data_IF_522522224095
#
_entry.id   IF_522522224095
#
_cell.length_a   1.000
_cell.length_b   1.000
_cell.length_c   1.000
_cell.angle_alpha   90.00
_cell.angle_beta   90.00
_cell.angle_gamma   90.00
#
_symmetry.space_group_name_H-M   'P 1'
#
loop_
_entity.id
_entity.type
_entity.pdbx_description
1 polymer ?
#
# COMPACT_ATOMS: atom_id res chain seq x y z
N UNK A 1 28.94 11.42 -4.43
CA UNK A 1 27.62 10.85 -4.89
C UNK A 1 27.57 9.36 -3.58
N UNK A 2 26.02 9.86 -3.12
CA UNK A 2 25.69 8.50 -2.20
C UNK A 2 24.48 7.58 -3.21
N UNK A 3 25.00 6.32 -3.55
CA UNK A 3 24.41 5.23 -4.24
C UNK A 3 23.37 5.68 -5.12
N UNK A 4 23.92 6.06 -6.27
CA UNK A 4 23.34 6.31 -7.27
C UNK A 4 22.74 5.21 -8.40
N UNK A 5 23.41 3.84 -7.79
CA UNK A 5 23.31 2.54 -8.51
C UNK A 5 21.90 1.67 -7.71
N UNK A 6 21.36 2.37 -6.67
CA UNK A 6 20.49 1.76 -5.67
C UNK A 6 19.19 1.21 -6.42
N UNK A 7 18.86 0.05 -5.92
CA UNK A 7 17.68 -0.77 -7.22
C UNK A 7 16.59 -0.71 -5.92
N UNK A 8 17.07 -1.29 -4.44
CA UNK A 8 16.31 -1.67 -3.28
C UNK A 8 16.35 -1.19 -2.36
N UNK A 9 15.97 -0.36 -1.41
CA UNK A 9 15.74 0.38 -0.47
C UNK A 9 15.16 -0.74 0.90
N UNK A 10 15.71 -1.10 1.76
CA UNK A 10 14.61 -1.97 2.77
C UNK A 10 15.34 -1.24 4.12
N UNK A 11 13.82 -0.97 5.19
CA UNK A 11 13.92 -0.06 6.20
C UNK A 11 13.18 -0.88 6.69
N UNK A 12 14.11 -1.67 8.47
CA UNK A 12 13.47 -2.32 9.35
C UNK A 12 13.24 -1.62 10.60
N UNK A 13 12.46 -1.84 11.68
CA UNK A 13 12.22 -1.38 12.53
C UNK A 13 13.19 -0.33 13.09
N UNK A 14 12.82 0.60 12.70
CA UNK A 14 13.64 2.00 12.91
C UNK A 14 12.57 3.01 13.28
N UNK A 15 13.19 4.09 14.39
CA UNK A 15 12.24 5.18 15.01
C UNK A 15 11.90 6.15 14.19
N UNK A 16 12.01 5.85 12.96
CA UNK A 16 11.60 7.52 12.03
C UNK A 16 10.19 7.72 11.84
N UNK A 17 10.00 8.70 11.97
CA UNK A 17 8.99 9.41 12.06
C UNK A 17 8.24 9.94 10.59
N UNK A 18 9.47 10.01 10.08
CA UNK A 18 9.66 10.36 8.07
C UNK A 18 10.72 9.86 7.60
N UNK A 19 10.47 9.31 5.99
CA UNK A 19 12.04 9.41 5.25
C UNK A 19 12.53 10.38 4.84
N UNK A 20 13.82 10.21 5.37
CA UNK A 20 14.99 11.44 4.46
C UNK A 20 14.66 11.97 3.44
N UNK A 21 14.60 13.14 3.34
CA UNK A 21 14.21 13.97 1.78
C UNK A 21 15.00 13.20 0.85
N UNK A 22 16.66 13.51 1.25
CA UNK A 22 17.14 12.59 0.03
C UNK A 22 16.96 11.37 -0.57
N UNK A 23 15.86 10.63 0.37
CA UNK A 23 15.94 9.50 -0.56
C UNK A 23 14.23 9.63 -1.48
N UNK A 24 13.74 10.86 -0.90
CA UNK A 24 12.41 11.35 -1.96
C UNK A 24 12.74 12.10 -3.15
N UNK A 25 13.91 12.55 -3.20
CA UNK A 25 14.32 13.50 -4.14
C UNK A 25 14.23 12.95 -5.88
N UNK A 26 13.43 13.64 -6.77
CA UNK A 26 12.76 13.39 -7.73
C UNK A 26 14.15 13.90 -8.66
N UNK A 27 15.34 13.71 -8.61
CA UNK A 27 16.14 14.31 -9.66
C UNK A 27 17.68 13.01 -9.65
N UNK A 28 17.20 11.87 -8.59
CA UNK A 28 17.84 10.96 -8.35
C UNK A 28 17.31 9.72 -9.08
N UNK A 29 18.11 8.77 -9.76
CA UNK A 29 17.67 7.32 -9.61
C UNK A 29 17.58 6.54 -8.57
N UNK A 30 16.77 6.97 -7.77
CA UNK A 30 15.86 6.39 -6.59
C UNK A 30 15.79 5.30 -6.77
N UNK A 31 15.80 4.78 -5.83
CA UNK A 31 15.23 2.92 -5.37
C UNK A 31 13.73 2.75 -6.11
N UNK A 32 13.91 1.17 -7.01
CA UNK A 32 13.09 1.03 -7.71
C UNK A 32 11.67 0.00 -6.93
N UNK A 33 12.17 -0.49 -5.55
CA UNK A 33 11.56 -1.38 -4.81
C UNK A 33 11.88 -0.41 -3.30
N UNK A 34 10.89 -0.24 -2.64
CA UNK A 34 10.83 -0.04 -1.55
C UNK A 34 10.18 -0.77 -0.31
N UNK A 35 11.10 -1.61 0.24
CA UNK A 35 10.43 -2.37 1.24
C UNK A 35 10.54 -1.40 2.80
N UNK A 36 9.46 -1.42 3.59
CA UNK A 36 9.20 -0.74 4.36
C UNK A 36 8.54 -1.49 5.68
N UNK A 37 9.28 -1.72 6.99
CA UNK A 37 8.64 -2.72 7.71
C UNK A 37 8.61 -2.48 9.36
N UNK A 38 7.44 -2.39 10.36
CA UNK A 38 7.52 -1.91 11.64
C UNK A 38 7.64 -0.81 11.60
N UNK A 39 7.50 0.34 11.12
CA UNK A 39 8.11 1.80 11.80
C UNK A 39 6.96 2.14 12.34
N UNK A 40 6.88 1.85 13.53
CA UNK A 40 5.68 2.27 14.41
C UNK A 40 5.27 3.84 14.12
N UNK A 41 5.89 4.74 14.07
CA UNK A 41 6.12 6.15 14.03
C UNK A 41 5.86 6.86 12.84
N UNK A 42 5.75 6.18 11.43
CA UNK A 42 5.64 6.66 10.17
C UNK A 42 4.23 7.01 9.97
N UNK A 43 3.89 8.14 9.87
CA UNK A 43 2.71 8.43 9.50
C UNK A 43 2.19 9.08 7.81
N UNK A 44 3.12 9.10 7.13
CA UNK A 44 3.41 9.03 5.57
C UNK A 44 4.23 8.25 4.93
N UNK A 45 4.23 8.09 3.48
CA UNK A 45 5.05 7.90 2.68
C UNK A 45 4.95 8.75 1.46
N UNK A 46 5.34 9.68 0.73
CA UNK A 46 5.44 10.66 -0.58
C UNK A 46 6.71 10.96 -1.06
N UNK A 47 6.20 11.27 -1.96
CA UNK A 47 8.14 11.95 -3.52
C UNK A 47 8.45 10.97 -3.32
N UNK A 48 8.33 9.38 -3.92
CA UNK A 48 8.86 8.59 -4.60
C UNK A 48 8.57 8.09 -5.87
N UNK A 49 8.84 8.93 -7.15
CA UNK A 49 9.12 8.79 -8.34
C UNK A 49 9.68 7.97 -9.19
N UNK A 50 10.63 7.53 -8.34
CA UNK A 50 11.49 6.13 -9.10
C UNK A 50 10.85 4.63 -8.60
N UNK A 51 10.03 4.71 -7.35
CA UNK A 51 9.50 3.54 -7.03
C UNK A 51 8.82 2.94 -7.67
N UNK A 52 8.69 1.79 -7.93
CA UNK A 52 7.79 0.69 -9.05
C UNK A 52 7.12 -0.46 -7.92
N UNK A 53 7.40 -1.15 -6.99
CA UNK A 53 7.49 -2.00 -6.05
C UNK A 53 7.02 -1.43 -5.06
N UNK A 54 6.52 -1.34 -4.16
CA UNK A 54 6.32 -0.28 -2.59
C UNK A 54 5.37 -2.06 -1.74
N UNK A 55 6.33 -2.37 -0.49
CA UNK A 55 6.04 -3.04 0.44
C UNK A 55 5.68 -2.85 1.98
N UNK A 56 5.18 -2.59 2.80
CA UNK A 56 4.42 -1.77 3.94
C UNK A 56 4.11 -3.21 4.66
N UNK A 57 5.13 -3.17 5.77
CA UNK A 57 4.43 -4.13 6.39
C UNK A 57 4.39 -3.18 8.58
N UNK A 58 3.29 -3.44 8.90
CA UNK A 58 2.56 -2.88 10.49
C UNK A 58 2.86 -1.80 10.50
N UNK A 59 2.33 -0.77 9.92
CA UNK A 59 2.59 0.49 9.75
C UNK A 59 1.05 1.04 11.08
N UNK A 60 1.04 0.87 12.19
CA UNK A 60 0.01 1.80 12.87
C UNK A 60 -0.68 3.17 12.82
N UNK A 61 0.08 3.97 12.56
CA UNK A 61 0.38 5.08 12.66
C UNK A 61 0.51 5.98 11.01
N UNK A 62 0.18 5.08 10.19
CA UNK A 62 0.50 5.55 8.72
C UNK A 62 -1.14 6.12 8.29
N UNK A 63 -1.08 7.18 7.70
CA UNK A 63 -2.74 7.66 7.33
C UNK A 63 -2.51 8.23 5.90
N UNK A 64 -1.37 7.96 5.23
CA UNK A 64 -1.50 8.68 3.88
C UNK A 64 0.34 8.11 2.83
N UNK A 65 -0.38 7.94 1.80
CA UNK A 65 0.41 7.81 0.48
C UNK A 65 0.29 8.59 -0.55
N UNK A 66 1.25 9.17 -0.80
CA UNK A 66 1.03 9.83 -1.78
C UNK A 66 2.42 10.14 -3.01
N UNK A 67 2.33 11.02 -4.05
CA UNK A 67 3.47 10.95 -5.16
C UNK A 67 4.33 9.86 -5.66
N UNK A 68 3.61 8.89 -5.68
CA UNK A 68 4.51 7.52 -6.14
C UNK A 68 4.07 7.25 -7.84
N UNK A 69 4.63 8.13 -8.76
CA UNK A 69 4.25 7.92 -10.00
C UNK A 69 4.07 6.87 -11.03
N UNK A 70 5.27 6.14 -10.51
CA UNK A 70 5.76 4.85 -11.11
C UNK A 70 5.28 3.77 -10.44
N UNK A 71 4.25 3.73 -9.47
CA UNK A 71 4.42 1.83 -8.49
C UNK A 71 3.18 1.87 -9.42
N UNK A 72 3.95 0.22 -9.92
CA UNK A 72 3.10 -0.61 -10.28
C UNK A 72 2.87 -1.65 -9.50
N UNK A 73 3.28 -2.12 -8.39
CA UNK A 73 3.01 -2.94 -7.24
C UNK A 73 2.90 -2.62 -5.80
N UNK A 74 1.89 -2.52 -5.25
CA UNK A 74 1.72 -2.35 -3.92
C UNK A 74 1.66 -3.78 -2.59
N UNK A 75 2.12 -3.80 -2.35
CA UNK A 75 1.88 -4.85 -0.83
C UNK A 75 1.73 -4.24 0.19
N UNK A 76 0.66 -4.30 1.12
CA UNK A 76 0.27 -3.82 2.23
C UNK A 76 -0.45 -4.71 3.28
N UNK A 77 -0.03 -4.67 4.93
CA UNK A 77 -0.13 -5.54 5.55
C UNK A 77 -0.25 -4.85 7.20
N UNK A 78 -1.53 -5.00 7.71
CA UNK A 78 -2.00 -4.23 9.28
C UNK A 78 -1.32 -3.04 9.32
N UNK A 79 -2.07 -2.21 8.06
CA UNK A 79 -1.85 -0.93 8.51
C UNK A 79 -3.50 -0.11 8.49
N UNK A 80 -4.43 -0.16 9.96
CA UNK A 80 -5.67 -0.30 10.11
C UNK A 80 -5.85 1.37 9.78
N UNK A 81 -5.31 2.00 9.51
CA UNK A 81 -5.56 3.56 9.75
C UNK A 81 -5.30 4.43 8.73
N UNK A 82 -4.87 3.76 7.47
CA UNK A 82 -4.45 4.31 6.08
C UNK A 82 -5.87 4.59 5.53
N UNK A 83 -5.50 6.27 5.25
CA UNK A 83 -6.89 6.82 4.74
C UNK A 83 -7.30 7.34 3.25
N UNK A 84 -5.55 7.33 3.02
CA UNK A 84 -5.38 8.35 1.86
C UNK A 84 -4.02 7.64 0.57
N UNK A 85 -4.78 6.89 -0.35
CA UNK A 85 -3.71 6.53 -1.24
C UNK A 85 -3.70 7.47 -3.31
N UNK A 86 -2.94 8.52 -3.13
CA UNK A 86 -3.11 9.21 -4.45
C UNK A 86 -2.02 9.44 -5.14
N UNK A 87 -1.92 10.02 -6.41
CA UNK A 87 -0.77 10.15 -7.14
C UNK A 87 -0.12 8.66 -7.40
N UNK A 88 -0.91 7.65 -7.64
CA UNK A 88 -0.35 6.46 -7.90
C UNK A 88 -1.18 5.97 -9.61
N UNK A 89 -1.02 6.95 -11.07
CA UNK A 89 -1.64 6.58 -11.99
C UNK A 89 -1.46 5.41 -12.21
N UNK A 90 -0.15 4.91 -12.56
CA UNK A 90 0.78 3.38 -13.26
C UNK A 90 0.03 2.03 -12.18
N UNK A 91 -0.80 2.09 -10.91
CA UNK A 91 -0.92 0.83 -10.33
C UNK A 91 -1.14 0.03 -10.95
N UNK A 92 -1.17 -1.18 -11.22
CA UNK A 92 -1.49 -2.27 -11.70
C UNK A 92 -1.49 -3.29 -10.85
N UNK A 93 -0.96 -3.93 -10.04
CA UNK A 93 -1.47 -4.97 -9.04
C UNK A 93 -1.09 -5.04 -7.76
N UNK A 94 -2.27 -4.73 -6.85
CA UNK A 94 -2.73 -4.50 -5.18
C UNK A 94 -3.17 -5.79 -4.52
N UNK A 95 -2.01 -6.08 -3.06
CA UNK A 95 -1.98 -7.00 -2.43
C UNK A 95 -2.20 -6.70 -1.05
N UNK A 96 -3.23 -6.84 -0.33
CA UNK A 96 -3.58 -6.54 0.79
C UNK A 96 -3.65 -7.71 1.77
N UNK A 97 -3.21 -7.21 3.46
CA UNK A 97 -3.08 -8.34 4.07
C UNK A 97 -3.83 -7.61 5.15
N UNK A 98 -5.21 -8.04 5.88
CA UNK A 98 -5.30 -7.65 7.31
C UNK A 98 -6.56 -8.47 8.05
N UNK A 99 -6.10 -9.73 8.84
CA UNK A 99 -7.23 -10.33 9.65
C UNK A 99 -8.13 -9.86 10.33
N UNK A 100 -7.66 -8.19 10.93
CA UNK A 100 -8.32 -7.72 11.59
C UNK A 100 -9.46 -6.69 10.87
N UNK A 101 -9.38 -6.93 9.62
CA UNK A 101 -10.19 -5.59 8.22
C UNK A 101 -11.40 -6.29 8.46
N UNK A 102 -12.50 -5.35 9.18
CA UNK A 102 -13.72 -5.32 8.64
C UNK A 102 -14.84 -4.56 7.93
N UNK A 103 -14.01 -3.96 7.42
CA UNK A 103 -14.22 -2.68 6.28
C UNK A 103 -13.24 -2.99 5.09
N UNK A 104 -13.68 -2.25 4.16
CA UNK A 104 -12.66 -2.12 3.31
C UNK A 104 -12.42 -0.60 3.22
N UNK A 105 -11.13 -0.26 3.30
CA UNK A 105 -10.54 1.01 2.99
C UNK A 105 -11.05 1.78 2.02
N UNK A 106 -11.13 3.29 2.24
CA UNK A 106 -11.76 3.82 1.41
C UNK A 106 -11.26 3.84 -0.07
N UNK A 107 -9.61 4.48 0.68
CA UNK A 107 -8.63 4.64 -0.83
C UNK A 107 -9.27 3.46 -1.99
N UNK A 108 -9.61 2.48 -1.80
CA UNK A 108 -9.44 1.51 -2.28
C UNK A 108 -10.81 2.14 -4.08
N UNK A 109 -11.82 2.70 -3.53
CA UNK A 109 -12.53 3.84 -4.58
C UNK A 109 -12.00 4.36 -5.23
N UNK A 110 -10.63 5.00 -4.96
CA UNK A 110 -9.88 5.99 -5.95
C UNK A 110 -8.85 5.63 -6.60
N UNK A 111 -8.25 4.11 -5.63
CA UNK A 111 -7.25 3.49 -6.88
C UNK A 111 -7.79 2.68 -7.84
N UNK A 112 -7.04 2.42 -8.75
CA UNK A 112 -7.71 1.61 -10.08
C UNK A 112 -6.64 0.87 -10.77
N UNK A 113 -6.25 -0.34 -9.82
CA UNK A 113 -5.43 -1.32 -10.13
C UNK A 113 -6.22 -2.56 -11.04
N UNK A 114 -5.57 -3.24 -11.41
CA UNK A 114 -5.65 -4.23 -12.54
C UNK A 114 -6.18 -5.45 -11.73
N UNK A 115 -5.16 -5.96 -10.97
CA UNK A 115 -5.46 -6.55 -9.80
C UNK A 115 -5.36 -6.16 -8.77
N UNK A 116 -6.54 -6.74 -8.15
CA UNK A 116 -6.59 -6.97 -6.30
C UNK A 116 -6.41 -8.53 -5.17
N UNK A 117 -5.33 -8.73 -4.56
CA UNK A 117 -5.55 -10.18 -3.82
C UNK A 117 -5.76 -9.34 -2.76
N UNK A 118 -6.87 -9.45 -2.26
CA UNK A 118 -7.17 -9.09 -0.58
C UNK A 118 -7.43 -10.64 0.39
N UNK A 119 -6.52 -10.28 1.80
CA UNK A 119 -6.87 -11.63 2.45
C UNK A 119 -7.33 -10.69 4.03
N UNK A 120 -8.22 -11.29 3.86
CA UNK A 120 -9.02 -10.49 5.16
C UNK A 120 -9.44 -10.98 6.41
N UNK A 121 -10.12 -10.46 7.15
CA UNK A 121 -11.25 -11.43 8.33
C UNK A 121 -12.11 -12.02 7.79
N UNK A 122 -12.38 -12.90 8.51
CA UNK A 122 -13.48 -13.91 7.92
C UNK A 122 -14.80 -13.44 7.63
N UNK A 123 -15.18 -12.56 8.75
CA UNK A 123 -16.70 -11.50 8.75
C UNK A 123 -16.62 -10.76 7.71
N UNK A 124 -15.33 -9.85 7.08
CA UNK A 124 -15.77 -8.92 5.82
C UNK A 124 -15.20 -10.25 4.72
N UNK A 125 -14.79 -11.46 4.40
CA UNK A 125 -15.00 -11.99 3.40
C UNK A 125 -16.34 -12.61 3.05
N UNK A 126 -17.43 -13.49 3.94
CA UNK A 126 -18.53 -13.88 4.24
C UNK A 126 -19.21 -12.64 3.56
N UNK A 127 -18.93 -11.36 4.37
CA UNK A 127 -19.71 -10.11 3.77
C UNK A 127 -19.55 -9.74 2.53
N UNK A 128 -18.65 -9.80 1.87
CA UNK A 128 -18.07 -9.85 0.29
C UNK A 128 -18.70 -10.92 -0.41
N UNK A 129 -18.93 -12.30 0.08
CA UNK A 129 -19.39 -13.11 -1.12
C UNK A 129 -20.89 -13.22 -0.85
N UNK A 130 -21.84 -12.55 -0.19
CA UNK A 130 -22.84 -12.25 -0.30
C UNK A 130 -23.81 -11.47 -0.77
N UNK A 131 -22.50 -10.52 -1.67
CA UNK A 131 -22.74 -9.71 -2.37
C UNK A 131 -24.23 -8.83 -1.82
N UNK A 132 -23.93 -8.37 -0.55
CA UNK A 132 -25.23 -7.67 -0.05
C UNK A 132 -24.68 -6.22 0.34
N UNK A 133 -24.42 -6.02 0.64
CA UNK A 133 -23.50 -4.49 1.27
C UNK A 133 -23.03 -3.38 0.04
N UNK A 134 -22.85 -2.13 0.75
CA UNK A 134 -22.21 -1.04 0.06
C UNK A 134 -20.45 -1.41 0.04
N UNK A 135 -20.25 -2.19 0.62
CA UNK A 135 -18.44 -2.56 0.68
C UNK A 135 -18.04 -3.11 -0.66
N UNK A 136 -18.88 -3.91 -1.04
CA UNK A 136 -18.28 -4.38 -2.50
C UNK A 136 -18.00 -3.59 -3.46
N UNK A 137 -19.13 -2.75 -3.71
CA UNK A 137 -19.09 -1.40 -5.00
C UNK A 137 -17.68 -0.46 -4.68
N UNK A 138 -16.87 -0.57 -3.38
CA UNK A 138 -15.45 -0.03 -3.60
C UNK A 138 -14.33 -0.83 -4.34
N UNK A 139 -14.72 -1.50 -4.37
CA UNK A 139 -13.48 -2.87 -5.42
C UNK A 139 -14.45 -3.36 -6.65
N UNK A 140 -15.30 -2.56 -7.28
CA UNK A 140 -16.23 -3.07 -8.41
C UNK A 140 -15.92 -3.07 -9.49
N UNK A 141 -15.02 -2.17 -9.76
CA UNK A 141 -14.38 -1.67 -10.80
C UNK A 141 -12.78 -2.10 -11.17
N UNK A 142 -12.36 -3.30 -9.83
CA UNK A 142 -11.65 -3.39 -10.26
C UNK A 142 -11.46 -5.22 -10.82
N UNK A 143 -11.33 -5.44 -12.05
CA UNK A 143 -11.63 -6.55 -13.24
C UNK A 143 -10.61 -7.44 -12.82
N UNK A 144 -10.08 -7.95 -11.63
CA UNK A 144 -9.69 -9.33 -11.49
C UNK A 144 -9.44 -9.06 -10.19
N UNK A 145 -10.30 -9.72 -8.85
CA UNK A 145 -10.32 -9.73 -7.60
C UNK A 145 -9.58 -11.38 -7.01
N UNK A 146 -9.16 -11.85 -6.45
CA UNK A 146 -9.02 -12.54 -5.57
C UNK A 146 -9.25 -12.31 -4.02
N UNK A 147 -10.25 -12.76 -3.61
CA UNK A 147 -10.40 -12.92 -1.96
C UNK A 147 -10.63 -13.93 -1.17
N UNK A 148 -9.74 -14.32 -0.03
CA UNK A 148 -9.44 -15.14 0.99
C UNK A 148 -9.37 -14.56 2.52
N UNK A 149 -9.69 -15.53 3.06
CA UNK A 149 -9.72 -15.37 4.59
C UNK A 149 -8.92 -16.24 5.43
N UNK A 150 -7.95 -15.62 6.37
CA UNK A 150 -7.09 -16.72 7.15
C UNK A 150 -7.98 -17.90 7.86
N UNK A 151 -7.99 -19.18 7.68
CA UNK A 151 -8.22 -19.85 8.38
C UNK A 151 -8.04 -20.36 9.63
#
# INVERSE_FOLDING_TARGET
>A
MAMPALKELIILSCKLTCLPPGLCSSKRLGPRELGLYSLSDLTYVENFPSVVELELFNFPKLTRISGLSKLQKFRIALCPILEVVEGVPLLDSMVMQDHTMETLPEYLTTVTPRYLKLTCSKKLYESLLTGSSSKYDKISHIKSRTIDNIN
#
